data_IF_161119168027
#
_entry.id   IF_161119168027
#
_cell.length_a   1.000
_cell.length_b   1.000
_cell.length_c   1.000
_cell.angle_alpha   90.00
_cell.angle_beta   90.00
_cell.angle_gamma   90.00
#
_symmetry.space_group_name_H-M   'P 1'
#
loop_
_entity.id
_entity.type
_entity.pdbx_description
1 polymer ?
#
# COMPACT_ATOMS: atom_id res chain seq x y z
N UNK A 1 15.13 -20.21 -2.83
CA UNK A 1 14.81 -19.64 -4.04
C UNK A 1 15.46 -18.11 -3.07
N UNK A 2 16.67 -17.59 -3.45
CA UNK A 2 17.47 -16.46 -3.05
C UNK A 2 16.59 -15.27 -3.65
N UNK A 3 15.97 -14.98 -4.45
CA UNK A 3 14.79 -13.73 -5.29
C UNK A 3 13.87 -13.93 -4.20
N UNK A 4 13.07 -14.61 -3.63
CA UNK A 4 11.89 -14.66 -2.77
C UNK A 4 12.02 -14.58 -1.41
N UNK A 5 13.28 -14.87 -0.64
CA UNK A 5 13.74 -14.24 0.22
C UNK A 5 13.86 -12.66 0.40
N UNK A 6 14.36 -12.21 -1.16
CA UNK A 6 14.50 -10.36 -0.95
C UNK A 6 13.39 -9.74 -1.24
N UNK A 7 12.66 -10.68 -2.11
CA UNK A 7 10.81 -10.02 -2.84
C UNK A 7 10.34 -9.94 -1.00
N UNK A 8 10.35 -11.09 0.15
CA UNK A 8 9.56 -10.94 0.97
C UNK A 8 10.48 -9.82 1.90
N UNK A 9 11.52 -9.47 2.07
CA UNK A 9 12.38 -8.58 3.09
C UNK A 9 11.73 -7.05 2.60
N UNK A 10 12.04 -6.98 1.06
CA UNK A 10 11.34 -5.66 0.13
C UNK A 10 10.32 -6.14 -0.53
N UNK A 11 8.66 -5.64 -0.80
CA UNK A 11 8.12 -6.41 -1.85
C UNK A 11 8.40 -5.49 -2.99
N UNK A 12 8.82 -3.71 -2.57
CA UNK A 12 8.50 -3.13 -3.07
C UNK A 12 9.76 -2.99 -4.37
N UNK A 13 10.19 -4.29 -4.49
CA UNK A 13 11.42 -3.96 -5.01
C UNK A 13 11.31 -4.36 -6.69
N UNK A 14 12.15 -3.61 -7.34
CA UNK A 14 11.86 -3.46 -9.25
C UNK A 14 12.53 -4.97 -9.60
N UNK A 15 11.84 -5.37 -10.71
CA UNK A 15 12.83 -6.38 -11.75
C UNK A 15 14.30 -5.87 -12.06
N UNK A 16 14.31 -4.32 -12.10
CA UNK A 16 15.82 -4.22 -12.67
C UNK A 16 16.90 -4.74 -11.21
N UNK A 17 16.41 -4.23 -9.84
CA UNK A 17 17.20 -4.37 -8.71
C UNK A 17 17.15 -5.95 -8.73
N UNK A 18 16.06 -6.45 -8.61
CA UNK A 18 16.46 -7.93 -8.68
C UNK A 18 17.11 -9.25 -9.72
N UNK A 19 17.22 -8.67 -11.13
CA UNK A 19 18.10 -8.94 -11.87
C UNK A 19 20.05 -7.97 -11.65
N UNK A 20 19.66 -7.01 -10.69
CA UNK A 20 21.35 -6.74 -10.38
C UNK A 20 21.68 -7.24 -9.27
N UNK A 21 20.33 -7.74 -8.61
CA UNK A 21 21.04 -8.98 -6.98
C UNK A 21 21.45 -10.03 -7.61
N UNK A 22 20.82 -10.65 -9.14
CA UNK A 22 21.00 -12.33 -9.04
C UNK A 22 22.78 -12.21 -10.18
N UNK A 23 22.96 -10.68 -10.72
CA UNK A 23 24.55 -10.78 -11.04
C UNK A 23 25.07 -10.84 -10.31
N UNK A 24 25.14 -10.35 -9.03
CA UNK A 24 25.80 -9.92 -8.16
C UNK A 24 26.40 -10.89 -7.24
N UNK A 25 25.26 -12.06 -7.74
CA UNK A 25 25.20 -13.71 -6.89
C UNK A 25 25.98 -14.47 -7.79
N UNK A 26 26.52 -13.88 -9.04
CA UNK A 26 26.92 -15.05 -10.24
C UNK A 26 26.24 -15.91 -10.80
N UNK A 27 24.66 -15.57 -10.57
CA UNK A 27 23.23 -16.17 -11.54
C UNK A 27 23.06 -15.29 -12.60
N UNK A 28 23.27 -14.89 -13.91
CA UNK A 28 22.84 -13.77 -14.28
C UNK A 28 21.37 -14.58 -15.32
N UNK A 29 20.24 -13.72 -14.32
CA UNK A 29 19.26 -14.62 -15.26
C UNK A 29 18.27 -13.04 -15.87
N UNK A 30 17.19 -13.89 -16.82
CA UNK A 30 16.70 -13.11 -17.76
C UNK A 30 15.28 -12.34 -16.88
N UNK A 31 14.88 -11.25 -17.08
CA UNK A 31 13.15 -10.82 -16.74
C UNK A 31 12.68 -11.64 -16.16
N UNK A 32 12.33 -12.68 -17.47
CA UNK A 32 11.05 -13.74 -17.25
C UNK A 32 11.33 -14.95 -16.37
N UNK A 33 12.59 -15.22 -16.31
CA UNK A 33 13.11 -16.29 -15.30
C UNK A 33 12.50 -16.12 -14.08
N UNK A 34 13.34 -14.79 -13.89
CA UNK A 34 12.73 -13.96 -11.98
C UNK A 34 11.42 -13.97 -11.97
N UNK A 35 10.92 -13.34 -13.13
CA UNK A 35 8.76 -13.20 -13.08
C UNK A 35 8.16 -15.11 -12.75
N UNK A 36 8.45 -15.59 -13.48
CA UNK A 36 8.22 -16.92 -13.47
C UNK A 36 8.76 -17.78 -12.21
N UNK A 37 10.06 -17.54 -11.66
CA UNK A 37 10.25 -17.31 -10.20
C UNK A 37 9.57 -17.24 -9.71
N UNK A 38 9.28 -16.21 -9.46
CA UNK A 38 8.13 -15.29 -8.22
C UNK A 38 7.05 -15.64 -8.24
N UNK A 39 6.05 -15.96 -9.85
CA UNK A 39 4.79 -16.26 -9.80
C UNK A 39 4.58 -17.61 -9.56
N UNK A 40 5.72 -18.94 -9.62
CA UNK A 40 5.52 -20.20 -9.08
C UNK A 40 5.60 -20.31 -7.26
N UNK A 41 5.80 -19.11 -6.71
CA UNK A 41 5.82 -18.83 -5.46
C UNK A 41 4.69 -18.23 -5.17
N UNK A 42 4.06 -17.72 -5.84
CA UNK A 42 2.43 -17.05 -5.74
C UNK A 42 2.65 -15.92 -5.51
N UNK A 43 3.80 -15.16 -5.70
CA UNK A 43 3.94 -13.48 -6.31
C UNK A 43 3.81 -12.95 -7.21
N UNK A 44 3.04 -11.82 -7.04
CA UNK A 44 2.55 -11.15 -7.96
C UNK A 44 2.83 -9.52 -8.21
N UNK A 45 2.87 -8.79 -9.02
CA UNK A 45 3.37 -7.18 -9.24
C UNK A 45 2.14 -7.12 -9.58
N UNK A 46 1.81 -6.14 -8.14
CA UNK A 46 0.45 -5.32 -8.21
C UNK A 46 0.55 -3.66 -7.80
N UNK A 47 -0.80 -3.16 -8.34
CA UNK A 47 -0.37 -1.15 -8.00
C UNK A 47 -0.67 -1.96 -6.63
N UNK A 48 0.20 -0.92 -5.47
CA UNK A 48 0.16 -0.86 -4.25
C UNK A 48 -0.91 -0.11 -3.50
N UNK A 49 -1.54 0.03 -2.62
CA UNK A 49 -2.56 0.85 -1.95
C UNK A 49 -2.52 2.04 -1.23
N UNK A 50 -2.28 3.29 -1.43
CA UNK A 50 -2.09 4.06 -0.51
C UNK A 50 -3.57 4.21 0.62
N UNK A 51 -2.83 4.31 1.67
CA UNK A 51 -3.22 3.97 2.97
C UNK A 51 -2.49 4.66 4.18
N UNK A 52 -3.58 5.28 5.35
CA UNK A 52 -2.69 6.14 6.20
C UNK A 52 -2.12 5.39 7.56
N UNK A 53 -1.55 5.24 7.85
CA UNK A 53 -0.83 4.38 9.12
C UNK A 53 -1.30 5.21 10.12
N UNK A 54 -2.04 3.27 10.57
CA UNK A 54 -2.84 3.89 11.25
C UNK A 54 -2.37 2.81 12.89
N UNK A 55 -2.31 3.48 14.25
CA UNK A 55 -1.95 3.07 15.18
C UNK A 55 -2.90 1.76 15.77
N UNK A 56 -2.33 0.88 16.54
CA UNK A 56 -3.42 0.02 17.14
C UNK A 56 -4.60 0.84 18.16
N UNK A 57 -3.61 1.67 18.23
CA UNK A 57 -5.11 2.34 18.80
C UNK A 57 -6.17 2.97 18.21
N UNK A 58 -5.63 4.02 17.30
CA UNK A 58 -6.55 4.08 15.97
C UNK A 58 -7.57 3.17 15.88
N UNK A 59 -7.18 2.28 15.32
CA UNK A 59 -7.62 0.59 14.48
C UNK A 59 -8.60 0.46 15.29
N UNK A 60 -8.32 0.17 17.00
CA UNK A 60 -9.29 -0.18 18.27
C UNK A 60 -10.42 0.84 18.25
N UNK A 61 -10.24 2.13 18.47
CA UNK A 61 -11.12 3.14 18.39
C UNK A 61 -11.89 3.36 17.18
N UNK A 62 -11.29 3.07 15.61
CA UNK A 62 -12.50 3.11 14.31
C UNK A 62 -13.28 2.15 15.26
N UNK A 63 -12.71 0.79 14.90
CA UNK A 63 -13.74 -0.52 15.02
C UNK A 63 -15.19 -0.28 15.93
N UNK A 64 -14.74 0.28 17.24
CA UNK A 64 -15.41 0.62 18.23
C UNK A 64 -16.76 1.47 17.64
N UNK A 65 -16.00 2.62 16.96
CA UNK A 65 -17.11 3.62 16.35
C UNK A 65 -18.40 3.02 15.61
N UNK A 66 -17.53 1.99 14.79
CA UNK A 66 -18.48 1.74 13.52
C UNK A 66 -19.04 0.53 13.99
N UNK A 67 -19.18 0.24 15.37
CA UNK A 67 -20.03 -1.04 15.55
C UNK A 67 -20.93 -0.38 16.45
N UNK A 68 -20.90 0.91 17.26
CA UNK A 68 -21.75 1.65 17.87
C UNK A 68 -22.66 2.02 16.89
N UNK A 69 -22.03 2.82 15.67
CA UNK A 69 -22.76 3.85 15.03
C UNK A 69 -23.63 2.28 13.41
N UNK A 70 -23.54 0.86 13.98
CA UNK A 70 -23.61 0.40 12.77
C UNK A 70 -25.52 0.67 12.58
N UNK A 71 -25.84 0.48 13.34
CA UNK A 71 -27.23 0.37 13.33
C UNK A 71 -28.05 1.79 13.49
N UNK A 72 -26.80 2.48 13.74
CA UNK A 72 -28.01 3.94 12.90
C UNK A 72 -28.60 4.21 11.94
N UNK A 73 -30.14 4.82 12.41
CA UNK A 73 -31.14 5.23 11.81
C UNK A 73 -30.52 6.47 10.41
N UNK A 74 -31.41 6.20 9.47
CA UNK A 74 -31.19 7.27 8.66
C UNK A 74 -31.15 8.73 8.41
N UNK A 75 -32.29 9.12 9.97
CA UNK A 75 -33.22 10.18 10.31
C UNK A 75 -32.01 10.50 11.46
N UNK A 76 -30.87 9.60 12.08
CA UNK A 76 -30.11 10.21 13.06
C UNK A 76 -28.88 10.21 11.82
N UNK A 77 -28.67 9.72 10.94
CA UNK A 77 -27.67 10.03 10.27
C UNK A 77 -27.79 11.37 9.25
N UNK A 78 -28.82 12.01 9.05
CA UNK A 78 -29.21 12.92 7.93
C UNK A 78 -29.25 14.46 9.20
N UNK A 79 -29.11 14.01 10.47
CA UNK A 79 -28.98 15.55 11.94
C UNK A 79 -27.55 15.53 11.99
N UNK A 80 -26.65 15.07 11.56
CA UNK A 80 -25.20 15.05 11.75
C UNK A 80 -24.80 16.10 10.79
N UNK A 81 -24.28 16.85 11.09
CA UNK A 81 -23.51 18.13 10.33
C UNK A 81 -21.96 18.01 10.65
N UNK A 82 -21.58 17.56 9.02
CA UNK A 82 -19.66 17.34 9.09
C UNK A 82 -19.38 18.17 8.69
N UNK A 83 -18.10 18.44 9.75
CA UNK A 83 -17.01 19.73 9.06
C UNK A 83 -15.67 18.74 9.03
N UNK A 84 -14.98 19.25 8.03
CA UNK A 84 -13.52 18.96 7.58
C UNK A 84 -12.75 20.15 6.98
N UNK A 85 -11.19 19.61 7.16
CA UNK A 85 -10.73 20.69 6.74
C UNK A 85 -9.95 19.62 5.23
N UNK A 86 -10.02 20.24 4.50
CA UNK A 86 -9.35 20.22 2.90
C UNK A 86 -8.21 20.83 2.23
N UNK A 87 -7.05 20.17 1.78
CA UNK A 87 -6.32 20.66 1.42
C UNK A 87 -6.21 20.09 0.22
N UNK A 88 -6.23 21.23 -0.89
CA UNK A 88 -6.02 21.21 -2.72
C UNK A 88 -4.68 21.64 -2.79
N UNK A 89 -4.04 20.15 -2.79
CA UNK A 89 -2.31 20.61 -4.08
C UNK A 89 -2.75 20.37 -5.59
N UNK A 90 -1.40 21.81 -5.74
CA UNK A 90 -1.76 21.97 -7.46
C UNK A 90 -0.84 21.04 -8.19
N UNK A 91 -0.14 20.20 -7.69
CA UNK A 91 0.61 18.83 -7.72
C UNK A 91 0.67 17.72 -7.46
N UNK A 92 -0.19 16.97 -7.58
CA UNK A 92 -0.43 15.76 -6.41
C UNK A 92 0.11 15.00 -7.10
N UNK A 93 0.92 14.31 -6.74
CA UNK A 93 2.48 13.07 -6.72
C UNK A 93 2.03 11.92 -6.46
N UNK A 94 0.92 11.37 -6.92
CA UNK A 94 0.37 9.81 -6.79
C UNK A 94 0.58 9.04 -7.87
N UNK A 95 2.04 9.09 -8.14
CA UNK A 95 2.78 8.12 -8.37
C UNK A 95 2.21 6.61 -8.33
N UNK A 96 1.83 5.81 -9.27
CA UNK A 96 1.76 4.58 -9.03
C UNK A 96 2.78 3.48 -8.88
N UNK A 97 2.55 2.85 -7.53
CA UNK A 97 4.00 2.50 -7.40
C UNK A 97 3.59 0.75 -7.37
N UNK A 98 4.40 -0.10 -7.70
CA UNK A 98 4.05 -1.55 -7.79
C UNK A 98 4.79 -2.16 -6.50
N UNK A 99 4.03 -3.56 -5.77
CA UNK A 99 4.38 -4.18 -4.66
C UNK A 99 4.40 -5.60 -5.23
N UNK A 100 5.20 -6.78 -5.40
CA UNK A 100 5.10 -7.86 -4.95
C UNK A 100 4.41 -8.74 -3.86
N UNK A 101 3.18 -9.26 -4.51
CA UNK A 101 2.50 -9.67 -3.20
C UNK A 101 1.57 -10.64 -3.19
N UNK A 102 0.60 -11.79 -2.43
CA UNK A 102 0.62 -12.77 -3.35
C UNK A 102 -1.32 -12.20 -2.71
N UNK A 103 -2.20 -12.86 -3.64
CA UNK A 103 -3.57 -12.88 -3.65
C UNK A 103 -4.12 -12.18 -2.06
N UNK A 104 -4.87 -11.20 -1.74
CA UNK A 104 -5.73 -11.40 -0.84
C UNK A 104 -4.68 -10.46 0.20
N UNK A 105 -3.21 -9.93 0.03
CA UNK A 105 -2.96 -9.52 1.23
C UNK A 105 -2.62 -7.95 1.09
N UNK A 106 -3.16 -7.84 0.35
CA UNK A 106 -3.62 -6.53 -0.31
C UNK A 106 -3.66 -4.89 0.72
N UNK A 107 -3.66 -5.21 1.74
CA UNK A 107 -3.95 -4.58 3.25
C UNK A 107 -3.00 -4.86 4.10
N UNK A 108 -2.30 -5.37 3.53
CA UNK A 108 -0.77 -5.36 4.94
C UNK A 108 -0.15 -4.35 4.63
N UNK A 109 0.48 -4.05 6.27
CA UNK A 109 1.47 -2.81 5.84
C UNK A 109 2.49 -2.56 5.45
N UNK A 110 2.86 -3.55 4.97
CA UNK A 110 4.22 -3.93 3.83
C UNK A 110 3.75 -3.90 2.47
N UNK A 111 2.67 -3.92 2.08
CA UNK A 111 2.07 -4.05 0.57
C UNK A 111 1.37 -2.79 0.37
N UNK A 112 1.22 -1.45 1.41
CA UNK A 112 0.81 -0.52 1.41
C UNK A 112 1.27 0.95 1.23
N UNK A 113 1.53 1.88 0.42
CA UNK A 113 2.29 3.03 0.59
C UNK A 113 1.49 4.13 2.14
N UNK A 114 2.44 4.52 3.11
CA UNK A 114 1.63 5.08 4.04
C UNK A 114 1.81 6.56 3.04
N UNK A 115 0.08 7.00 3.62
CA UNK A 115 -0.02 8.47 2.44
C UNK A 115 0.76 9.78 3.99
N UNK A 116 1.48 10.31 3.77
CA UNK A 116 1.90 11.96 3.86
C UNK A 116 1.34 12.78 3.70
N UNK A 117 0.95 13.37 4.37
CA UNK A 117 0.18 15.17 3.66
C UNK A 117 1.05 15.89 3.35
N UNK A 118 2.22 15.83 3.55
CA UNK A 118 3.47 17.22 3.61
C UNK A 118 4.42 16.95 2.34
N UNK A 119 4.24 18.38 1.99
CA UNK A 119 5.11 18.67 0.70
C UNK A 119 4.67 19.32 -0.52
N UNK A 120 4.98 20.41 -0.93
CA UNK A 120 4.20 20.92 -2.06
C UNK A 120 3.12 22.23 -1.72
N UNK A 121 3.35 23.60 -2.61
CA UNK A 121 2.44 24.79 -1.99
C UNK A 121 0.92 24.10 -2.12
N UNK A 122 0.50 24.96 -1.40
CA UNK A 122 -1.07 24.37 -1.03
C UNK A 122 -2.00 25.26 -0.88
N UNK A 123 -3.67 24.89 -1.00
CA UNK A 123 -4.33 26.04 -0.66
C UNK A 123 -5.64 25.03 0.69
N UNK A 124 -5.69 25.37 1.69
CA UNK A 124 -6.25 25.28 3.12
C UNK A 124 -8.40 25.42 2.24
N UNK A 125 -8.84 24.93 2.78
CA UNK A 125 -10.46 25.39 2.26
C UNK A 125 -11.33 24.39 3.59
#
# INVERSE_FOLDING_TARGET
>A
MALVREVTKNPMVTLKELKCFSVERGEPSRRTTISAALHQSGLYGRVARWKPLLSKRHMKARLEFAKRHLKDSQTMRNKTLWSDETKIELFGLNGKRHVWRKPGTAHHLANTIPTVKHGGGSMML
#
